data_IF_371568976170
#
_entry.id   IF_371568976170
#
_cell.length_a   1.000
_cell.length_b   1.000
_cell.length_c   1.000
_cell.angle_alpha   90.00
_cell.angle_beta   90.00
_cell.angle_gamma   90.00
#
_symmetry.space_group_name_H-M   'P 1'
#
loop_
_entity.id
_entity.type
_entity.pdbx_description
1 polymer ?
#
# COMPACT_ATOMS: atom_id res chain seq x y z
N UNK A 1 8.34 6.37 20.72
CA UNK A 1 7.58 7.51 20.23
C UNK A 1 8.04 8.51 18.95
N UNK A 2 7.44 8.16 17.99
CA UNK A 2 8.05 9.22 17.13
C UNK A 2 6.66 9.97 16.20
N UNK A 3 6.15 11.21 16.86
CA UNK A 3 4.90 11.97 16.60
C UNK A 3 5.11 12.15 14.85
N UNK A 4 4.23 11.47 14.51
CA UNK A 4 3.94 11.61 13.02
C UNK A 4 3.83 13.62 12.58
N UNK A 5 4.84 14.56 12.60
CA UNK A 5 4.59 15.50 12.22
C UNK A 5 3.48 15.80 11.03
N UNK A 6 2.36 16.17 11.16
CA UNK A 6 1.34 15.87 10.03
C UNK A 6 1.55 17.72 10.01
N UNK A 7 1.52 17.99 8.93
CA UNK A 7 1.80 19.67 8.12
C UNK A 7 0.19 20.35 8.62
N UNK A 8 0.00 21.31 9.30
CA UNK A 8 -0.88 21.82 10.20
C UNK A 8 -1.07 23.10 9.56
N UNK A 9 -1.92 23.00 9.13
CA UNK A 9 -2.67 24.61 8.10
C UNK A 9 -3.84 25.29 9.03
N UNK A 10 -3.78 26.38 9.49
CA UNK A 10 -4.71 27.07 10.04
C UNK A 10 -5.62 27.95 9.52
N UNK A 11 -6.78 27.92 9.42
CA UNK A 11 -7.91 28.19 8.21
C UNK A 11 -8.57 29.61 9.68
N UNK A 12 -8.62 31.04 8.96
CA UNK A 12 -9.61 31.93 9.88
C UNK A 12 -10.34 32.29 8.66
N UNK A 13 -11.95 31.55 8.40
CA UNK A 13 -12.81 32.26 7.40
C UNK A 13 -14.58 32.04 7.94
N UNK A 14 -14.98 32.80 7.78
CA UNK A 14 -16.37 33.37 8.06
C UNK A 14 -17.83 32.71 7.41
N UNK A 15 -17.46 31.92 6.20
CA UNK A 15 -18.09 31.06 5.62
C UNK A 15 -17.42 29.85 4.46
N UNK A 16 -18.55 29.06 4.73
CA UNK A 16 -18.42 27.71 3.76
C UNK A 16 -18.68 26.44 4.60
N UNK A 17 -20.31 26.63 3.61
CA UNK A 17 -21.15 24.84 4.18
C UNK A 17 -21.06 24.37 2.68
N UNK A 18 -20.26 23.66 2.03
CA UNK A 18 -20.38 22.78 1.13
C UNK A 18 -20.40 21.32 1.66
N UNK A 19 -21.73 20.92 2.00
CA UNK A 19 -22.07 19.67 2.28
C UNK A 19 -21.53 18.26 1.46
N UNK A 20 -20.32 18.05 2.00
CA UNK A 20 -19.80 16.59 1.29
C UNK A 20 -20.73 15.27 1.34
N UNK A 21 -21.41 15.16 0.61
CA UNK A 21 -22.44 14.14 0.83
C UNK A 21 -21.99 12.81 1.82
N UNK A 22 -22.40 12.73 2.77
CA UNK A 22 -22.35 11.62 3.11
C UNK A 22 -22.98 10.29 3.30
N UNK A 23 -24.08 10.77 1.68
CA UNK A 23 -25.02 9.65 1.87
C UNK A 23 -24.68 8.65 0.58
N UNK A 24 -23.77 8.59 0.04
CA UNK A 24 -23.32 8.02 -0.76
C UNK A 24 -22.45 6.10 -0.28
N UNK A 25 -21.18 7.02 0.91
CA UNK A 25 -20.51 5.71 1.48
C UNK A 25 -21.60 4.52 1.96
N UNK A 26 -22.17 4.49 2.38
CA UNK A 26 -23.49 3.99 3.40
C UNK A 26 -24.64 3.04 2.77
N UNK A 27 -24.63 3.08 1.36
CA UNK A 27 -25.26 2.45 0.18
C UNK A 27 -24.27 1.03 -0.60
N UNK A 28 -22.76 1.27 -0.26
CA UNK A 28 -21.89 0.16 -0.88
C UNK A 28 -21.51 -1.05 0.37
N UNK A 29 -21.64 -0.32 1.39
CA UNK A 29 -20.89 -1.23 2.90
C UNK A 29 -21.86 -3.20 2.89
N UNK A 30 -22.81 -3.00 1.82
CA UNK A 30 -24.13 -3.95 2.45
C UNK A 30 -23.83 -5.48 1.43
N UNK A 31 -23.04 -5.05 0.32
CA UNK A 31 -22.72 -6.54 -0.57
C UNK A 31 -21.55 -6.83 -0.18
N UNK A 32 -21.23 -8.23 0.12
CA UNK A 32 -20.37 -9.18 0.26
C UNK A 32 -19.00 -8.99 -0.96
N UNK A 33 -17.94 -8.40 -0.84
CA UNK A 33 -17.36 -7.97 -1.96
C UNK A 33 -16.71 -9.68 -2.44
N UNK A 34 -16.77 -9.37 -3.57
CA UNK A 34 -16.10 -10.63 -4.33
C UNK A 34 -14.91 -10.96 -3.68
N UNK A 35 -14.37 -12.52 -3.59
CA UNK A 35 -13.17 -12.65 -2.97
C UNK A 35 -12.21 -12.88 -4.29
N UNK A 36 -11.16 -12.98 -4.14
CA UNK A 36 -10.14 -13.56 -5.11
C UNK A 36 -10.07 -15.13 -5.64
N UNK A 37 -10.01 -15.30 -6.29
CA UNK A 37 -10.24 -16.75 -6.72
C UNK A 37 -8.74 -17.44 -6.51
N UNK A 38 -7.76 -17.06 -5.97
CA UNK A 38 -6.52 -17.93 -5.38
C UNK A 38 -6.66 -17.67 -3.76
N UNK A 39 -7.22 -16.71 -3.15
CA UNK A 39 -7.81 -16.72 -1.56
C UNK A 39 -8.31 -17.72 -1.15
N UNK A 40 -9.46 -18.09 -1.94
CA UNK A 40 -10.27 -19.30 -1.95
C UNK A 40 -9.69 -21.09 -1.35
N UNK A 41 -8.64 -20.92 -1.69
CA UNK A 41 -7.65 -21.79 -1.43
C UNK A 41 -6.49 -21.77 0.00
N UNK A 42 -6.90 -20.82 0.54
CA UNK A 42 -5.65 -20.11 1.32
C UNK A 42 -6.21 -21.53 2.73
N UNK A 43 -5.36 -21.73 3.27
CA UNK A 43 -5.37 -22.41 5.09
C UNK A 43 -5.03 -22.03 5.95
N UNK A 44 -4.46 -20.56 5.37
CA UNK A 44 -3.87 -19.75 6.95
C UNK A 44 -4.32 -19.40 7.64
N UNK A 45 -4.35 -18.89 9.29
CA UNK A 45 -4.81 -18.78 10.33
C UNK A 45 -5.58 -17.79 10.22
N UNK A 46 -6.64 -17.42 10.41
CA UNK A 46 -7.01 -15.93 10.42
C UNK A 46 -6.23 -15.06 11.53
N UNK A 47 -5.77 -15.25 12.16
CA UNK A 47 -5.06 -14.10 13.01
C UNK A 47 -3.76 -13.86 12.34
N UNK A 48 -3.11 -14.05 10.62
CA UNK A 48 -2.52 -13.83 9.96
C UNK A 48 -3.15 -12.77 9.47
N UNK A 49 -4.24 -12.23 9.26
CA UNK A 49 -5.12 -11.14 8.83
C UNK A 49 -5.21 -9.65 9.43
N UNK A 50 -4.91 -9.73 10.90
CA UNK A 50 -4.08 -8.77 12.17
C UNK A 50 -2.95 -8.04 11.87
N UNK A 51 -2.87 -6.99 11.34
CA UNK A 51 -1.87 -5.74 11.12
C UNK A 51 -0.33 -6.01 12.29
N UNK A 52 -0.71 -6.39 13.09
CA UNK A 52 0.53 -6.77 14.13
C UNK A 52 1.06 -7.83 13.96
N UNK A 53 0.44 -9.53 13.45
CA UNK A 53 0.69 -10.26 13.19
C UNK A 53 1.41 -10.49 11.72
N UNK A 54 0.60 -9.46 10.58
CA UNK A 54 1.47 -9.57 9.47
C UNK A 54 2.98 -8.46 9.67
N UNK A 55 3.52 -7.68 10.89
CA UNK A 55 4.39 -6.98 10.78
C UNK A 55 5.43 -7.86 11.33
N UNK A 56 5.02 -8.55 12.70
CA UNK A 56 5.73 -10.11 12.90
C UNK A 56 6.16 -10.61 12.13
N UNK A 57 5.72 -11.27 10.59
CA UNK A 57 5.68 -11.87 9.82
C UNK A 57 7.16 -11.40 9.16
N UNK A 58 6.67 -9.98 8.44
CA UNK A 58 7.92 -9.36 8.24
C UNK A 58 9.40 -9.20 8.67
N UNK A 59 9.19 -9.26 9.82
CA UNK A 59 10.60 -8.83 10.96
C UNK A 59 10.78 -10.59 10.68
N UNK A 60 10.12 -11.82 11.03
CA UNK A 60 10.79 -13.11 10.73
C UNK A 60 11.26 -13.70 9.43
N UNK A 61 10.54 -12.56 8.39
CA UNK A 61 11.07 -13.33 7.06
C UNK A 61 12.35 -12.46 6.95
N UNK A 62 12.69 -11.09 7.38
CA UNK A 62 14.20 -10.43 7.21
C UNK A 62 14.95 -11.23 7.85
N UNK A 63 14.65 -11.80 9.47
CA UNK A 63 15.49 -12.53 10.08
C UNK A 63 16.14 -13.75 9.68
N UNK A 64 15.42 -14.18 8.48
CA UNK A 64 15.52 -15.75 7.96
C UNK A 64 14.90 -16.92 8.85
N UNK A 65 13.95 -16.61 9.96
CA UNK A 65 13.37 -17.12 11.07
C UNK A 65 13.02 -18.57 10.23
N UNK A 66 13.43 -19.79 10.41
CA UNK A 66 13.41 -20.91 9.69
C UNK A 66 11.95 -21.85 10.96
N UNK A 67 11.71 -21.05 11.80
CA UNK A 67 10.84 -21.83 12.81
C UNK A 67 9.23 -20.98 12.36
N UNK A 68 8.96 -19.92 11.22
CA UNK A 68 7.80 -19.24 10.62
C UNK A 68 7.33 -20.47 9.41
N UNK A 69 6.59 -21.43 9.91
CA UNK A 69 5.96 -22.53 8.71
C UNK A 69 5.49 -21.56 7.66
N UNK A 70 4.74 -20.64 7.56
CA UNK A 70 4.04 -19.61 6.83
C UNK A 70 4.86 -18.97 5.80
N UNK A 71 6.31 -19.05 6.14
CA UNK A 71 7.13 -18.22 5.16
C UNK A 71 7.52 -18.66 3.95
N UNK A 72 7.18 -19.68 3.38
CA UNK A 72 6.57 -19.97 1.78
C UNK A 72 5.31 -19.51 1.26
N UNK A 73 4.44 -19.44 2.28
CA UNK A 73 3.23 -18.52 1.63
C UNK A 73 3.55 -17.49 1.70
N UNK A 74 4.20 -16.14 2.69
CA UNK A 74 3.84 -15.14 2.55
C UNK A 74 5.10 -14.54 0.98
N UNK A 75 6.05 -15.33 1.22
CA UNK A 75 7.22 -14.88 0.05
C UNK A 75 6.40 -15.38 -1.23
N UNK A 76 5.59 -16.28 -1.21
CA UNK A 76 4.91 -16.39 -2.77
C UNK A 76 3.77 -15.00 -2.96
N UNK A 77 3.32 -14.99 -2.15
CA UNK A 77 2.08 -13.64 -2.04
C UNK A 77 2.90 -12.63 -2.41
N UNK A 78 3.86 -12.41 -1.49
CA UNK A 78 4.61 -10.65 -2.64
C UNK A 78 4.95 -11.27 -3.48
N UNK A 79 5.99 -12.24 -3.89
CA UNK A 79 6.22 -12.65 -4.92
C UNK A 79 5.07 -12.07 -6.25
N UNK A 80 4.43 -12.47 -6.19
CA UNK A 80 2.98 -13.15 -6.93
C UNK A 80 2.57 -11.38 -7.41
N UNK A 81 2.93 -10.53 -6.44
CA UNK A 81 2.34 -8.73 -6.52
C UNK A 81 3.80 -8.26 -7.58
N UNK A 82 4.92 -8.76 -7.21
CA UNK A 82 6.06 -8.20 -7.97
C UNK A 82 6.21 -8.68 -9.49
N UNK A 83 5.98 -9.86 -9.72
CA UNK A 83 6.10 -11.02 -10.84
C UNK A 83 4.75 -9.73 -11.73
N UNK A 84 3.56 -9.50 -10.84
CA UNK A 84 1.96 -8.34 -11.54
C UNK A 84 3.23 -7.23 -11.88
N UNK A 85 3.37 -6.85 -11.12
CA UNK A 85 4.25 -5.16 -11.79
C UNK A 85 5.49 -5.42 -12.72
N UNK A 86 5.90 -6.63 -12.73
CA UNK A 86 6.95 -6.72 -13.87
C UNK A 86 6.55 -6.51 -14.88
N UNK A 87 5.15 -7.73 -15.12
CA UNK A 87 4.34 -7.84 -16.16
C UNK A 87 3.82 -6.12 -16.79
N UNK A 88 3.36 -5.50 -15.84
CA UNK A 88 2.88 -4.26 -15.94
C UNK A 88 4.45 -3.56 -16.83
N UNK A 89 5.16 -3.07 -16.45
CA UNK A 89 6.39 -2.50 -17.00
C UNK A 89 6.66 -2.91 -17.99
N UNK A 90 6.31 -4.15 -18.49
CA UNK A 90 6.91 -4.99 -19.87
C UNK A 90 5.76 -4.67 -20.36
N UNK A 91 4.74 -4.64 -20.25
CA UNK A 91 2.99 -4.31 -20.83
C UNK A 91 3.22 -2.84 -21.34
N UNK A 92 3.59 -2.35 -21.33
CA UNK A 92 3.48 -0.07 -21.10
C UNK A 92 5.22 -0.38 -21.73
N UNK A 93 5.89 -1.02 -21.94
CA UNK A 93 7.37 -0.82 -23.16
C UNK A 93 8.12 0.00 -21.95
N UNK A 94 8.47 -0.39 -20.71
CA UNK A 94 9.30 0.65 -19.64
C UNK A 94 10.24 -1.03 -19.69
N UNK A 95 10.94 -0.70 -20.63
CA UNK A 95 12.30 -1.88 -21.25
C UNK A 95 13.39 -1.02 -20.37
N UNK A 96 13.50 -1.31 -19.53
CA UNK A 96 15.01 -1.11 -18.39
C UNK A 96 16.18 -1.58 -19.20
N UNK A 97 17.00 -0.65 -19.74
CA UNK A 97 18.17 -0.80 -20.21
C UNK A 97 18.75 -1.06 -19.00
N UNK A 98 18.64 -2.13 -18.15
CA UNK A 98 19.36 -3.03 -17.19
C UNK A 98 18.95 -4.06 -16.61
N UNK A 99 20.13 -5.20 -16.39
CA UNK A 99 20.19 -6.09 -14.95
C UNK A 99 19.30 -5.85 -14.11
N UNK A 100 18.07 -5.76 -13.27
CA UNK A 100 17.76 -5.18 -11.94
C UNK A 100 16.74 -4.07 -12.56
N UNK A 101 15.76 -4.25 -13.04
CA UNK A 101 14.63 -3.29 -13.53
C UNK A 101 14.01 -3.33 -12.35
N UNK A 102 13.02 -4.13 -11.77
CA UNK A 102 12.31 -4.62 -10.58
C UNK A 102 13.04 -4.42 -9.50
N UNK A 103 12.54 -3.86 -8.47
CA UNK A 103 12.55 -4.10 -7.25
C UNK A 103 12.91 -5.62 -6.90
N UNK A 104 13.97 -6.64 -5.44
CA UNK A 104 14.01 -7.30 -5.40
C UNK A 104 13.04 -8.25 -4.95
N UNK A 105 12.74 -9.16 -4.21
CA UNK A 105 11.98 -10.09 -2.93
C UNK A 105 12.48 -9.49 -1.83
N UNK A 106 13.60 -9.40 -1.60
CA UNK A 106 14.62 -9.15 -0.13
C UNK A 106 14.21 -7.67 -0.16
N UNK A 107 14.51 -6.82 -0.80
CA UNK A 107 14.15 -5.34 -0.99
C UNK A 107 12.73 -5.13 -0.56
N UNK A 108 11.63 -5.38 -1.33
CA UNK A 108 10.62 -5.50 -1.03
C UNK A 108 9.88 -5.40 0.52
N UNK A 109 10.66 -6.78 1.07
CA UNK A 109 10.25 -6.94 2.39
C UNK A 109 10.90 -6.15 3.30
N UNK A 110 11.96 -5.56 3.08
CA UNK A 110 12.56 -4.87 3.65
C UNK A 110 11.86 -3.37 3.85
N UNK A 111 11.67 -2.90 1.98
CA UNK A 111 10.47 -1.89 2.45
C UNK A 111 9.43 -1.69 3.39
N UNK A 112 8.95 -2.98 3.22
CA UNK A 112 7.77 -2.99 3.63
C UNK A 112 7.12 -2.56 5.08
N UNK A 113 8.39 -3.38 5.94
CA UNK A 113 9.37 -2.99 7.01
C UNK A 113 9.70 -2.04 7.68
N UNK A 114 10.38 -1.58 7.06
CA UNK A 114 10.84 0.35 7.06
C UNK A 114 10.01 1.19 7.42
N UNK A 115 8.93 0.46 6.22
CA UNK A 115 7.83 1.48 6.47
C UNK A 115 6.29 0.88 7.27
N UNK A 116 6.79 0.17 7.55
CA UNK A 116 6.41 -0.51 9.22
C UNK A 116 4.49 -0.86 8.17
N UNK A 117 4.83 -0.74 7.08
CA UNK A 117 3.41 -1.86 6.56
C UNK A 117 2.38 -0.52 6.33
N UNK A 118 2.72 0.59 6.10
CA UNK A 118 1.79 1.49 6.04
C UNK A 118 2.45 2.41 4.53
N UNK A 119 0.55 2.86 4.22
CA UNK A 119 1.62 3.38 3.21
C UNK A 119 1.75 4.91 3.30
N UNK A 120 2.44 5.19 2.31
CA UNK A 120 3.59 6.42 2.12
C UNK A 120 2.48 7.51 2.00
N UNK A 121 1.55 7.68 1.47
CA UNK A 121 0.66 8.93 1.11
C UNK A 121 -0.47 9.05 2.40
N UNK A 122 -1.04 8.02 3.01
CA UNK A 122 -2.11 8.57 3.93
C UNK A 122 -1.49 8.11 5.13
N UNK A 123 -0.45 7.02 5.29
CA UNK A 123 0.10 6.96 6.57
C UNK A 123 -0.82 6.09 7.28
N UNK A 124 -1.74 5.59 6.99
CA UNK A 124 -2.58 4.52 7.06
C UNK A 124 -2.12 2.93 6.72
N UNK A 125 -2.68 2.06 7.78
CA UNK A 125 -1.62 0.87 7.85
C UNK A 125 -1.98 -0.34 6.80
N UNK A 126 -0.82 -0.97 5.83
CA UNK A 126 -1.49 -1.82 4.79
C UNK A 126 -1.77 -2.91 4.78
N UNK A 127 -2.49 -3.73 4.37
CA UNK A 127 -2.40 -5.27 4.86
C UNK A 127 -1.77 -6.20 3.50
N UNK A 128 -0.57 -7.03 4.81
CA UNK A 128 0.03 -8.01 3.57
C UNK A 128 -0.79 -8.86 2.51
N UNK A 129 -1.53 -9.33 3.66
CA UNK A 129 -2.66 -10.63 2.82
C UNK A 129 -3.77 -9.83 2.98
N UNK A 130 -4.64 -9.93 1.93
CA UNK A 130 -6.04 -9.82 1.71
C UNK A 130 -7.28 -10.69 1.12
N UNK A 131 -8.31 -11.02 1.53
CA UNK A 131 -9.23 -12.16 0.69
C UNK A 131 -9.59 -10.99 -0.62
N UNK A 132 -10.25 -9.92 -0.10
CA UNK A 132 -11.20 -9.35 -1.09
C UNK A 132 -9.96 -8.64 -2.50
N UNK A 133 -11.14 -8.83 -3.57
CA UNK A 133 -10.64 -8.27 -4.91
C UNK A 133 -11.15 -6.68 -4.99
N UNK A 134 -10.05 -5.78 -5.16
CA UNK A 134 -9.84 -4.52 -4.69
C UNK A 134 -9.74 -4.23 -3.50
N UNK A 135 -9.13 -4.97 -2.55
CA UNK A 135 -9.33 -4.22 -1.10
C UNK A 135 -8.36 -3.31 -1.31
N UNK A 136 -9.45 -1.63 -0.92
CA UNK A 136 -8.61 -0.47 -0.97
C UNK A 136 -7.13 -0.38 0.09
N UNK A 137 -7.04 -1.16 1.06
CA UNK A 137 -6.38 -1.35 2.30
C UNK A 137 -4.51 -2.03 1.37
N UNK A 138 -5.07 -3.14 0.46
CA UNK A 138 -3.67 -3.91 0.41
C UNK A 138 -2.46 -3.18 -0.18
N UNK A 139 -1.47 -3.84 0.53
CA UNK A 139 -0.15 -3.11 -0.12
C UNK A 139 -0.13 -3.08 -1.48
N UNK A 140 0.93 -2.05 -1.96
CA UNK A 140 0.78 -1.82 -3.65
C UNK A 140 2.18 -0.85 -3.49
N UNK A 141 3.21 -1.41 -4.89
CA UNK A 141 4.01 -0.58 -5.01
C UNK A 141 3.80 0.71 -6.03
N UNK A 142 3.89 1.70 -5.27
CA UNK A 142 3.46 3.12 -6.07
C UNK A 142 4.73 3.40 -7.12
N UNK A 143 5.26 4.34 -7.98
CA UNK A 143 5.85 4.46 -9.00
C UNK A 143 6.15 5.90 -8.64
N UNK A 144 7.39 6.53 -7.83
CA UNK A 144 7.16 7.96 -7.61
C UNK A 144 7.40 8.91 -9.21
N UNK A 145 8.25 8.26 -10.04
CA UNK A 145 8.39 8.60 -11.08
C UNK A 145 7.55 7.70 -11.96
N UNK A 146 6.47 8.02 -13.00
CA UNK A 146 5.75 7.27 -13.10
C UNK A 146 6.33 7.06 -14.90
N UNK A 147 7.21 7.37 -15.47
CA UNK A 147 7.77 7.42 -16.41
C UNK A 147 9.04 5.92 -16.48
N UNK A 148 9.65 5.75 -15.30
CA UNK A 148 10.34 4.44 -14.71
C UNK A 148 9.53 3.45 -14.42
N UNK A 149 10.63 2.39 -14.36
CA UNK A 149 9.69 1.24 -13.92
C UNK A 149 9.90 0.99 -12.03
N UNK A 150 9.29 -0.21 -12.02
CA UNK A 150 9.59 -0.64 -10.58
C UNK A 150 10.57 -0.73 -10.01
N UNK A 151 11.52 -0.07 -10.02
CA UNK A 151 12.68 -0.19 -9.26
C UNK A 151 13.23 -0.01 -8.11
N UNK A 152 14.07 -0.63 -7.05
CA UNK A 152 14.46 -0.16 -5.68
C UNK A 152 14.55 1.21 -5.33
N UNK A 153 14.72 2.01 -6.76
CA UNK A 153 14.98 3.87 -6.08
C UNK A 153 13.43 4.48 -6.50
N UNK A 154 12.53 3.86 -7.80
CA UNK A 154 11.59 4.46 -8.64
C UNK A 154 10.22 3.97 -7.39
N UNK A 155 10.22 3.35 -6.16
CA UNK A 155 9.02 2.60 -5.56
C UNK A 155 8.76 3.03 -4.10
N UNK A 156 7.39 3.29 -3.98
CA UNK A 156 7.28 3.96 -2.24
C UNK A 156 6.24 2.38 -2.43
N UNK A 157 5.84 2.19 -1.07
CA UNK A 157 4.89 1.68 -0.29
C UNK A 157 3.46 2.31 -0.53
N UNK A 158 2.42 1.86 -1.22
CA UNK A 158 0.80 2.55 -0.70
C UNK A 158 -0.34 1.46 -0.63
N UNK A 159 -1.35 2.11 0.00
CA UNK A 159 -2.36 1.55 -0.34
C UNK A 159 -2.92 1.31 -1.68
N UNK A 160 -3.83 0.32 -2.35
CA UNK A 160 -4.09 0.54 -3.52
C UNK A 160 -4.90 1.98 -3.64
N UNK A 161 -5.89 2.15 -2.64
CA UNK A 161 -6.58 3.18 -2.44
C UNK A 161 -6.11 4.80 -3.35
N UNK A 162 -4.89 4.89 -2.37
CA UNK A 162 -4.20 5.81 -2.26
C UNK A 162 -3.53 5.68 -4.03
N UNK A 163 -2.84 4.98 -4.50
CA UNK A 163 -2.55 4.55 -5.56
C UNK A 163 -2.97 4.76 -6.99
N UNK A 164 -4.49 4.43 -6.67
CA UNK A 164 -5.39 4.42 -7.83
C UNK A 164 -6.04 6.17 -7.81
N UNK A 165 -5.59 6.48 -6.87
CA UNK A 165 -6.47 7.81 -6.76
C UNK A 165 -5.14 9.23 -6.99
N UNK A 166 -3.87 8.57 -6.95
CA UNK A 166 -2.17 9.40 -7.16
C UNK A 166 -2.79 9.46 -8.93
N UNK A 167 -2.89 8.28 -9.89
CA UNK A 167 -2.56 7.88 -10.67
C UNK A 167 -1.37 8.24 -10.89
N UNK A 168 -0.87 9.77 -12.32
CA UNK A 168 -0.45 10.33 -12.86
C UNK A 168 0.14 11.32 -11.93
N UNK A 169 -0.19 11.77 -10.82
CA UNK A 169 -0.13 13.15 -10.24
C UNK A 169 1.44 12.73 -9.64
N UNK A 170 1.95 13.92 -9.51
CA UNK A 170 3.59 14.34 -8.90
C UNK A 170 3.46 13.31 -7.25
N UNK A 171 4.42 12.55 -7.26
CA UNK A 171 4.08 11.81 -6.02
C UNK A 171 4.30 12.59 -4.74
N UNK A 172 4.97 13.62 -4.45
CA UNK A 172 5.09 14.44 -3.60
C UNK A 172 4.22 15.21 -3.28
N UNK A 173 3.44 15.78 -4.46
CA UNK A 173 2.57 16.41 -4.58
C UNK A 173 0.94 16.11 -4.02
N UNK A 174 1.10 15.34 -4.57
CA UNK A 174 -0.06 14.27 -3.79
C UNK A 174 0.01 13.58 -2.37
N UNK A 175 1.07 13.59 -1.97
CA UNK A 175 1.61 12.47 -0.43
C UNK A 175 1.58 14.54 0.48
N UNK A 176 1.81 15.17 0.30
CA UNK A 176 1.62 17.00 0.89
C UNK A 176 -0.05 16.67 1.17
N UNK A 177 -0.78 16.74 0.18
CA UNK A 177 -2.16 16.99 -0.34
C UNK A 177 -2.95 15.79 1.16
N UNK A 178 -2.23 14.73 0.65
CA UNK A 178 -2.94 13.27 1.63
C UNK A 178 -2.86 13.92 3.30
N UNK A 179 -1.65 14.21 3.55
CA UNK A 179 -1.13 14.66 5.19
C UNK A 179 -1.11 15.80 5.64
N UNK A 180 -2.06 16.75 5.16
CA UNK A 180 -2.69 17.83 5.13
C UNK A 180 -3.43 17.71 6.57
N UNK A 181 -3.22 18.98 7.22
CA UNK A 181 -4.24 18.41 8.64
C UNK A 181 -4.79 19.65 8.78
N UNK A 182 -5.85 20.02 8.16
CA UNK A 182 -6.91 21.73 8.25
C UNK A 182 -7.35 21.81 9.62
N UNK A 183 -6.47 22.55 10.36
CA UNK A 183 -7.36 23.01 11.96
C UNK A 183 -7.94 24.01 12.00
N UNK A 184 -9.18 24.28 12.06
CA UNK A 184 -9.90 25.04 12.27
C UNK A 184 -9.36 26.08 13.10
N UNK A 185 -8.90 27.27 13.52
CA UNK A 185 -8.82 28.48 14.05
C UNK A 185 -10.28 28.88 14.67
N UNK A 186 -10.14 28.29 16.19
CA UNK A 186 -11.17 29.55 16.82
C UNK A 186 -11.28 31.08 17.80
#
# INVERSE_FOLDING_TARGET
MTDSIKHVVCIEGKRNVDKLSDKLSDKLSKAEKPQRTRTMKWTIDDAFFHYNKQLEVLRRLIADDPTLEERNFFKKEIKAKLDGYARQDKENGIHGNELNAIISLDATIELLLIGKLRCAYCRECCELIYKDVMAPRQWTLDRVDNDEGHSHNNVVVACLACNLQRRTMDAERFKFGKQLRVVKGF
#
